data_IF_521797922763
#
_entry.id   IF_521797922763
#
_cell.length_a   1.000
_cell.length_b   1.000
_cell.length_c   1.000
_cell.angle_alpha   90.00
_cell.angle_beta   90.00
_cell.angle_gamma   90.00
#
_symmetry.space_group_name_H-M   'P 1'
#
loop_
_entity.id
_entity.type
_entity.pdbx_description
1 polymer ?
#
# COMPACT_ATOMS: atom_id res chain seq x y z
N UNK A 1 -10.00 -7.66 -4.45
CA UNK A 1 -8.68 -7.90 -4.75
C UNK A 1 -7.56 -8.03 -3.92
N UNK A 2 -6.28 -8.94 -3.82
CA UNK A 2 -5.70 -8.43 -2.40
C UNK A 2 -4.08 -8.72 -3.43
N UNK A 3 -3.17 -7.92 -3.76
CA UNK A 3 -1.69 -7.62 -4.29
C UNK A 3 -1.14 -7.83 -3.48
N UNK A 4 -0.27 -9.05 -3.46
CA UNK A 4 0.96 -9.16 -2.20
C UNK A 4 1.91 -9.90 -2.81
N UNK A 5 3.24 -9.57 -2.26
CA UNK A 5 4.62 -9.08 -3.03
C UNK A 5 5.79 -8.35 -2.18
N UNK A 6 6.98 -8.65 -3.00
CA UNK A 6 7.86 -7.88 -2.21
C UNK A 6 7.72 -6.19 -2.36
N UNK A 7 8.74 -5.37 -2.04
CA UNK A 7 8.48 -4.39 -2.88
C UNK A 7 9.38 -3.77 -4.14
N UNK A 8 8.87 -2.76 -5.21
CA UNK A 8 9.50 -2.62 -6.30
C UNK A 8 8.74 -3.60 -7.29
N UNK A 9 7.75 -5.03 -7.16
CA UNK A 9 7.71 -5.84 -7.88
C UNK A 9 6.28 -5.09 -8.60
N UNK A 10 5.70 -3.94 -8.89
CA UNK A 10 4.86 -3.09 -9.36
C UNK A 10 3.49 -3.53 -8.78
N UNK A 11 2.48 -3.75 -7.73
CA UNK A 11 1.86 -3.95 -6.74
C UNK A 11 0.99 -2.52 -6.83
N UNK A 12 1.88 -1.55 -6.44
CA UNK A 12 1.18 0.07 -6.81
C UNK A 12 0.49 0.18 -8.34
N UNK A 13 1.26 -0.01 -9.46
CA UNK A 13 1.69 -0.01 -10.88
C UNK A 13 -0.03 -0.77 -11.12
N UNK A 14 0.02 -2.23 -10.58
CA UNK A 14 -1.33 -2.79 -11.31
C UNK A 14 -2.72 -2.46 -10.23
N UNK A 15 -3.06 -1.69 -9.24
CA UNK A 15 -3.46 -0.98 -8.16
C UNK A 15 -4.60 -0.09 -8.96
N UNK A 16 -3.25 1.20 -9.13
CA UNK A 16 -3.73 2.34 -9.94
C UNK A 16 -4.48 1.71 -11.15
N UNK A 17 -3.65 1.05 -12.03
CA UNK A 17 -3.93 0.76 -13.08
C UNK A 17 -5.64 0.32 -13.32
N UNK A 18 -6.01 -1.01 -12.86
CA UNK A 18 -7.17 -1.01 -11.89
C UNK A 18 -8.47 -0.02 -11.43
N UNK A 19 -8.19 0.80 -10.82
CA UNK A 19 -8.58 2.26 -10.54
C UNK A 19 -9.25 3.23 -11.48
N UNK A 20 -7.70 3.12 -12.83
CA UNK A 20 -7.73 3.93 -13.73
C UNK A 20 -8.89 3.04 -14.52
N UNK A 21 -9.08 2.06 -14.68
CA UNK A 21 -9.79 1.31 -15.95
C UNK A 21 -11.26 1.52 -15.16
N UNK A 22 -11.08 1.44 -13.79
CA UNK A 22 -12.82 1.20 -13.05
C UNK A 22 -13.01 2.49 -13.25
N UNK A 23 -12.54 3.96 -13.37
CA UNK A 23 -13.15 5.31 -13.47
C UNK A 23 -13.26 5.67 -14.99
N UNK A 24 -12.35 4.70 -15.94
CA UNK A 24 -12.57 5.38 -17.41
C UNK A 24 -13.92 4.73 -17.85
N UNK A 25 -14.57 3.57 -16.90
CA UNK A 25 -15.71 2.73 -17.37
C UNK A 25 -16.94 3.30 -16.08
N UNK A 26 -16.77 4.38 -15.62
CA UNK A 26 -17.87 5.52 -15.28
C UNK A 26 -17.85 4.65 -13.69
N UNK A 27 -17.14 4.08 -12.83
CA UNK A 27 -17.17 3.20 -11.50
C UNK A 27 -16.57 5.01 -10.72
N UNK A 28 -17.06 5.11 -9.57
CA UNK A 28 -16.42 5.62 -8.48
C UNK A 28 -15.44 5.30 -7.94
N UNK A 29 -14.13 5.78 -7.74
CA UNK A 29 -12.83 5.43 -7.23
C UNK A 29 -12.19 5.41 -6.79
N UNK A 30 -11.84 5.65 -5.39
CA UNK A 30 -11.06 6.39 -3.92
C UNK A 30 -9.54 5.47 -4.19
N UNK A 31 -8.55 5.63 -4.35
CA UNK A 31 -7.12 5.78 -3.98
C UNK A 31 -6.70 6.65 -2.80
N UNK A 32 -6.03 5.21 -1.66
CA UNK A 32 -5.37 5.65 -0.16
C UNK A 32 -4.52 5.39 -0.01
N UNK A 33 -3.42 5.21 0.69
CA UNK A 33 -2.57 4.63 1.51
C UNK A 33 -2.83 4.38 2.92
N UNK A 34 -2.53 3.02 3.00
CA UNK A 34 -3.04 2.61 5.01
C UNK A 34 -2.97 3.76 5.62
N UNK A 35 -1.23 4.51 5.44
CA UNK A 35 -1.13 5.51 6.54
C UNK A 35 -1.86 6.65 6.12
N UNK A 36 -2.56 7.67 5.07
CA UNK A 36 -3.03 8.30 4.79
C UNK A 36 -5.23 8.08 5.76
N UNK A 37 -5.33 6.84 5.52
CA UNK A 37 -6.38 6.46 6.06
C UNK A 37 -6.65 6.71 7.37
N UNK A 38 -5.53 5.69 8.00
CA UNK A 38 -5.20 5.60 9.54
C UNK A 38 -5.20 7.41 10.08
N UNK A 39 -4.35 8.38 9.59
CA UNK A 39 -4.28 9.69 9.27
C UNK A 39 -5.63 10.19 9.67
N UNK A 40 -6.22 10.08 8.77
CA UNK A 40 -7.71 10.76 8.25
C UNK A 40 -9.02 9.94 9.89
N UNK A 41 -8.87 8.54 9.28
CA UNK A 41 -9.62 8.32 10.90
C UNK A 41 -8.78 8.78 12.48
N UNK A 42 -7.99 8.86 12.84
CA UNK A 42 -7.32 9.06 13.66
C UNK A 42 -8.08 10.71 14.17
N UNK A 43 -8.01 11.56 12.89
CA UNK A 43 -8.28 13.27 12.98
C UNK A 43 -9.77 13.25 13.36
N UNK A 44 -10.81 11.73 12.66
CA UNK A 44 -12.12 11.77 12.86
C UNK A 44 -12.72 11.73 14.30
N UNK A 45 -12.29 10.69 14.63
CA UNK A 45 -12.01 10.18 15.97
C UNK A 45 -11.69 11.57 16.95
N UNK A 46 -10.65 12.51 17.22
CA UNK A 46 -10.33 13.37 17.79
C UNK A 46 -12.14 14.61 17.45
N UNK A 47 -12.14 15.12 16.22
CA UNK A 47 -13.30 15.54 15.63
C UNK A 47 -14.54 15.20 16.07
N UNK A 48 -14.71 14.35 16.37
CA UNK A 48 -16.28 13.68 16.88
C UNK A 48 -17.20 13.29 15.22
N UNK A 49 -16.14 13.40 13.91
CA UNK A 49 -16.26 12.94 12.35
C UNK A 49 -16.79 11.69 11.84
N UNK A 50 -16.30 10.63 13.31
CA UNK A 50 -16.03 9.80 12.76
C UNK A 50 -17.21 8.83 11.90
N UNK A 51 -17.95 8.89 12.11
CA UNK A 51 -19.66 8.75 10.96
C UNK A 51 -19.31 8.81 9.92
N UNK A 52 -18.94 10.60 9.67
CA UNK A 52 -19.10 10.94 8.57
C UNK A 52 -18.02 10.16 7.58
N UNK A 53 -16.25 10.07 8.02
CA UNK A 53 -15.55 9.60 7.67
C UNK A 53 -15.67 7.97 7.21
N UNK A 54 -16.28 7.24 7.51
CA UNK A 54 -16.42 5.95 7.72
C UNK A 54 -17.34 6.22 6.13
N UNK A 55 -19.03 6.94 6.45
CA UNK A 55 -19.53 6.59 5.07
C UNK A 55 -18.52 7.52 3.79
N UNK A 56 -17.68 8.39 4.48
CA UNK A 56 -16.96 8.98 2.92
C UNK A 56 -16.26 7.41 2.03
N UNK A 57 -15.29 6.65 3.44
CA UNK A 57 -14.68 5.19 2.67
C UNK A 57 -15.56 4.45 1.89
N UNK A 58 -16.66 4.00 2.71
CA UNK A 58 -17.73 3.53 2.24
C UNK A 58 -18.33 3.42 0.80
N UNK A 59 -18.15 5.11 0.43
CA UNK A 59 -18.78 5.59 -0.37
C UNK A 59 -18.70 5.32 -2.40
N UNK A 60 -17.06 4.93 -2.02
CA UNK A 60 -16.64 4.65 -3.73
C UNK A 60 -16.99 3.17 -4.09
N UNK A 61 -17.30 2.68 -5.12
CA UNK A 61 -17.82 1.86 -6.18
C UNK A 61 -16.26 0.75 -6.06
N UNK A 62 -15.11 1.59 -6.03
CA UNK A 62 -13.88 1.03 -5.79
C UNK A 62 -12.70 1.84 -5.12
N UNK A 63 -12.43 1.09 -3.44
CA UNK A 63 -11.33 1.52 -2.83
C UNK A 63 -10.59 0.72 -3.06
N UNK A 64 -9.04 1.81 -3.24
CA UNK A 64 -7.52 1.27 -3.20
C UNK A 64 -7.17 1.53 -2.29
N UNK A 65 -6.47 0.67 -0.96
CA UNK A 65 -5.88 1.00 -0.14
C UNK A 65 -4.22 0.35 -0.54
N UNK A 66 -3.45 1.28 -0.91
CA UNK A 66 -2.01 0.89 -0.71
C UNK A 66 -1.45 0.73 0.33
N UNK A 67 -0.16 0.12 0.37
CA UNK A 67 1.23 0.01 1.46
C UNK A 67 0.73 -0.81 2.65
N UNK A 68 -0.66 -1.39 2.97
CA UNK A 68 -0.74 -1.99 3.87
C UNK A 68 0.25 -2.64 4.39
N UNK A 69 0.67 -2.70 6.07
CA UNK A 69 1.61 -3.59 6.26
C UNK A 69 2.68 -2.79 6.28
N UNK A 70 3.13 -1.71 5.86
CA UNK A 70 4.69 -1.19 5.76
C UNK A 70 5.45 -0.94 7.09
N UNK A 71 4.19 -0.52 7.60
CA UNK A 71 3.99 0.17 8.87
C UNK A 71 2.70 -0.82 10.22
N UNK A 72 3.19 -1.05 11.48
CA UNK A 72 1.97 -1.53 12.14
C UNK A 72 1.06 -0.35 12.44
N UNK A 73 -0.24 -0.34 12.50
CA UNK A 73 -1.41 0.64 12.52
C UNK A 73 -1.77 0.62 13.82
N UNK A 74 -2.03 1.83 14.42
CA UNK A 74 -2.45 2.14 15.51
C UNK A 74 -4.15 1.30 15.90
N UNK A 75 -4.09 1.42 17.21
CA UNK A 75 -5.11 0.10 17.20
C UNK A 75 -6.75 1.40 16.67
N UNK A 76 -6.71 2.62 16.65
CA UNK A 76 -7.77 3.24 16.21
C UNK A 76 -7.95 3.09 14.31
N UNK A 77 -6.55 2.87 14.03
CA UNK A 77 -6.83 2.63 12.46
C UNK A 77 -7.36 1.55 12.04
N UNK A 78 -6.79 0.13 12.99
CA UNK A 78 -6.86 -0.83 12.65
C UNK A 78 -8.23 -1.42 12.80
N UNK A 79 -9.07 -0.67 14.15
CA UNK A 79 -10.77 -0.97 14.25
C UNK A 79 -10.95 -0.24 12.94
N UNK A 80 -10.51 1.39 12.52
CA UNK A 80 -11.03 1.79 11.32
C UNK A 80 -11.01 1.03 9.65
N UNK A 81 -10.07 0.43 9.36
CA UNK A 81 -9.79 -0.40 8.58
C UNK A 81 -10.74 -1.69 8.30
N UNK A 82 -11.01 -1.84 9.66
CA UNK A 82 -11.90 -3.35 9.84
C UNK A 82 -13.57 -3.08 9.58
N UNK A 83 -13.93 -2.01 10.47
CA UNK A 83 -14.94 -1.41 9.76
C UNK A 83 -15.83 -0.54 8.45
N UNK A 84 -14.36 -0.39 7.71
CA UNK A 84 -14.36 0.27 6.45
C UNK A 84 -14.58 -1.16 5.33
N UNK A 85 -13.71 -2.41 5.89
CA UNK A 85 -13.89 -3.84 5.05
C UNK A 85 -15.52 -4.51 5.55
N UNK A 86 -15.85 -4.02 6.99
CA UNK A 86 -17.08 -4.51 7.24
C UNK A 86 -18.48 -4.12 5.97
N UNK A 87 -18.25 -2.96 6.32
CA UNK A 87 -19.43 -1.87 5.68
C UNK A 87 -19.51 -1.97 3.99
N UNK A 88 -18.06 -2.50 3.21
CA UNK A 88 -18.34 -2.60 1.99
C UNK A 88 -18.43 -4.20 1.57
N UNK A 89 -18.11 -5.14 2.59
CA UNK A 89 -18.34 -6.58 2.58
C UNK A 89 -19.71 -6.79 1.89
N UNK A 90 -19.44 -7.61 0.53
CA UNK A 90 -20.33 -7.93 -0.34
C UNK A 90 -21.26 -6.87 -0.93
N UNK A 91 -20.83 -5.66 -0.81
CA UNK A 91 -21.66 -4.31 -1.60
C UNK A 91 -20.24 -3.75 -2.63
N UNK A 92 -19.42 -3.45 -2.39
CA UNK A 92 -18.44 -2.53 -3.32
C UNK A 92 -16.91 -3.67 -3.13
N UNK A 93 -16.46 -3.02 -4.09
CA UNK A 93 -14.81 -3.52 -4.59
C UNK A 93 -14.04 -2.94 -3.68
N UNK A 94 -13.11 -3.92 -3.22
CA UNK A 94 -11.59 -3.63 -2.56
C UNK A 94 -10.31 -4.15 -3.11
N UNK A 95 -9.29 -3.03 -3.51
CA UNK A 95 -7.89 -3.63 -3.58
C UNK A 95 -6.76 -3.17 -2.72
N UNK A 96 -6.35 -4.51 -2.31
CA UNK A 96 -4.94 -3.66 -1.42
C UNK A 96 -4.44 -4.71 -1.77
N UNK A 97 -3.31 -3.40 -1.66
CA UNK A 97 -1.57 -3.92 -1.78
C UNK A 97 -0.62 -4.05 -0.39
N UNK A 98 0.06 -5.16 -0.48
CA UNK A 98 0.27 -5.28 0.64
C UNK A 98 1.98 -5.99 0.56
N UNK A 99 2.92 -5.93 1.64
CA UNK A 99 4.46 -6.59 1.63
C UNK A 99 4.01 -7.45 2.60
N UNK A 100 3.42 -8.11 3.14
CA UNK A 100 3.24 -9.01 4.46
C UNK A 100 2.12 -10.17 3.67
N UNK A 101 3.12 -11.31 3.35
CA UNK A 101 1.91 -12.41 3.47
C UNK A 101 0.38 -12.36 4.69
N UNK A 102 -0.86 -13.11 4.55
CA UNK A 102 -2.04 -12.90 5.24
C UNK A 102 -1.27 -13.17 6.79
N UNK A 103 -0.43 -14.50 6.77
CA UNK A 103 -0.71 -14.76 8.11
C UNK A 103 0.35 -13.49 9.06
N UNK A 104 0.87 -12.90 8.58
CA UNK A 104 1.58 -11.69 9.83
C UNK A 104 1.06 -10.45 9.36
N UNK A 105 -0.56 -10.52 9.21
CA UNK A 105 -1.77 -9.40 9.28
C UNK A 105 -1.84 -9.17 10.92
N UNK A 106 -1.71 -10.19 11.45
CA UNK A 106 -2.36 -9.94 13.09
C UNK A 106 -1.26 -9.16 13.92
N UNK A 107 0.27 -9.11 13.37
CA UNK A 107 1.26 -8.01 13.92
C UNK A 107 0.95 -6.45 12.92
N UNK A 108 -0.10 -6.62 12.15
CA UNK A 108 -0.16 -5.20 11.28
C UNK A 108 -1.15 -4.72 12.15
N UNK A 109 -2.15 -5.66 12.33
CA UNK A 109 -3.53 -5.39 12.66
C UNK A 109 -3.18 -4.85 14.68
N UNK A 110 -1.99 -5.30 15.39
CA UNK A 110 -2.15 -5.37 17.01
C UNK A 110 -3.06 -6.46 17.21
N UNK A 111 -3.88 -7.29 16.54
CA UNK A 111 -5.05 -8.05 16.90
C UNK A 111 -5.64 -9.16 16.31
N UNK A 112 -5.01 -10.12 16.54
CA UNK A 112 -5.05 -11.60 16.00
C UNK A 112 -6.25 -11.95 15.12
N UNK A 113 -7.45 -11.96 16.31
CA UNK A 113 -8.47 -12.23 16.03
C UNK A 113 -9.23 -11.05 14.95
N UNK A 114 -9.18 -9.65 15.58
CA UNK A 114 -9.65 -8.64 14.46
C UNK A 114 -8.78 -9.12 12.90
N UNK A 115 -7.64 -9.21 13.06
CA UNK A 115 -7.04 -9.55 11.66
C UNK A 115 -7.53 -10.89 10.78
N UNK A 116 -7.79 -12.13 11.68
CA UNK A 116 -9.03 -12.85 11.20
C UNK A 116 -10.24 -12.56 10.80
N UNK A 117 -10.92 -11.88 11.35
CA UNK A 117 -12.34 -11.21 10.94
C UNK A 117 -12.42 -10.69 9.85
N UNK A 118 -11.32 -9.79 9.55
CA UNK A 118 -11.09 -9.16 8.59
C UNK A 118 -10.45 -9.98 6.97
N UNK A 119 -9.75 -11.22 7.56
CA UNK A 119 -9.26 -11.50 6.28
C UNK A 119 -10.27 -12.49 5.98
N UNK A 120 -10.79 -13.27 6.71
CA UNK A 120 -12.37 -13.69 6.26
C UNK A 120 -13.27 -13.28 4.91
N UNK A 121 -13.81 -12.18 5.67
CA UNK A 121 -14.24 -10.94 4.49
C UNK A 121 -13.26 -10.77 3.40
N UNK A 122 -12.36 -10.09 3.49
CA UNK A 122 -11.43 -10.25 2.29
C UNK A 122 -11.36 -11.30 1.36
N UNK A 123 -10.66 -12.58 1.88
CA UNK A 123 -10.61 -13.13 1.22
C UNK A 123 -11.78 -13.79 0.70
N UNK A 124 -13.03 -13.90 1.03
CA UNK A 124 -14.02 -14.44 0.71
C UNK A 124 -14.77 -13.63 -0.62
N UNK A 125 -14.74 -13.98 -1.59
CA UNK A 125 -14.65 -13.67 -3.09
C UNK A 125 -13.67 -12.97 -3.88
N UNK A 126 -12.75 -13.15 -3.03
CA UNK A 126 -11.38 -12.24 -3.35
C UNK A 126 -10.03 -13.09 -4.78
N UNK A 127 -9.61 -12.10 -5.39
CA UNK A 127 -8.98 -12.50 -6.10
C UNK A 127 -7.15 -12.22 -5.45
N UNK A 128 -6.56 -12.89 -5.11
CA UNK A 128 -5.23 -12.75 -4.28
C UNK A 128 -4.09 -13.04 -5.39
N UNK A 129 -3.55 -12.09 -5.57
CA UNK A 129 -2.10 -12.01 -6.73
C UNK A 129 -1.24 -12.03 -5.61
N UNK A 130 0.28 -13.32 -5.78
CA UNK A 130 1.10 -12.95 -5.43
C UNK A 130 2.00 -12.57 -6.42
N UNK A 131 3.01 -11.30 -5.76
CA UNK A 131 3.74 -11.07 -7.39
C UNK A 131 4.84 -11.32 -6.71
N UNK A 132 5.88 -11.80 -7.47
CA UNK A 132 7.08 -12.00 -7.07
C UNK A 132 7.95 -12.04 -7.74
N UNK A 133 9.36 -11.35 -7.42
CA UNK A 133 10.56 -11.09 -9.09
C UNK A 133 12.05 -10.03 -8.03
N UNK A 134 12.40 -9.36 -8.89
CA UNK A 134 13.66 -8.44 -8.66
C UNK A 134 12.41 -6.94 -8.64
N UNK A 135 13.13 -5.99 -7.67
CA UNK A 135 12.59 -4.82 -7.82
C UNK A 135 12.56 -4.05 -9.09
N UNK A 136 11.78 -3.55 -9.51
CA UNK A 136 11.93 -3.03 -10.77
C UNK A 136 12.78 -1.14 -10.60
N UNK A 137 12.77 -0.59 -9.45
CA UNK A 137 13.24 0.50 -9.24
C UNK A 137 14.59 -0.04 -9.05
N UNK A 138 14.97 -0.67 -8.68
CA UNK A 138 16.74 -1.33 -8.19
C UNK A 138 17.01 -1.71 -9.84
N UNK A 139 16.62 -2.14 -10.44
CA UNK A 139 17.59 -2.57 -12.00
C UNK A 139 17.79 -1.19 -12.68
N UNK A 140 17.23 0.07 -12.59
CA UNK A 140 17.20 1.51 -13.16
C UNK A 140 18.74 1.84 -12.28
N UNK A 141 19.15 1.94 -10.87
CA UNK A 141 20.15 1.59 -10.27
C UNK A 141 20.85 1.18 -10.52
N UNK A 142 21.63 0.06 -10.90
CA UNK A 142 22.39 -1.04 -11.11
C UNK A 142 23.08 -0.99 -12.77
N UNK A 143 21.45 -0.44 -13.28
CA UNK A 143 22.12 -0.22 -15.24
C UNK A 143 22.98 1.78 -15.06
N UNK A 144 22.83 2.14 -13.53
CA UNK A 144 23.26 3.49 -13.96
C UNK A 144 24.58 3.46 -13.44
N UNK A 145 25.00 2.61 -12.36
CA UNK A 145 26.06 2.71 -11.66
C UNK A 145 27.39 1.91 -12.56
N UNK A 146 26.43 1.03 -13.53
CA UNK A 146 27.87 0.11 -14.35
C UNK A 146 28.16 1.57 -15.76
N UNK A 147 27.55 2.41 -16.01
CA UNK A 147 27.69 3.40 -16.58
C UNK A 147 28.75 4.71 -16.26
N UNK A 148 29.25 4.65 -14.86
CA UNK A 148 30.02 5.40 -14.38
C UNK A 148 31.44 5.62 -14.34
N UNK A 149 32.00 6.27 -15.81
CA UNK A 149 33.47 5.76 -16.03
C UNK A 149 34.44 5.87 -14.80
N UNK A 150 35.11 5.04 -14.45
CA UNK A 150 36.19 5.19 -12.88
C UNK A 150 36.91 6.76 -13.30
N UNK A 151 36.98 7.13 -12.24
CA UNK A 151 37.00 8.82 -11.52
C UNK A 151 38.87 8.68 -11.58
N UNK A 152 39.84 9.01 -12.34
CA UNK A 152 40.76 9.36 -12.65
C UNK A 152 41.20 10.06 -11.81
N UNK A 153 41.59 9.64 -10.24
CA UNK A 153 42.55 10.18 -9.86
C UNK A 153 43.15 11.01 -10.55
N UNK A 154 43.27 12.66 -10.34
CA UNK A 154 44.03 13.34 -10.58
C UNK A 154 45.62 13.14 -9.85
N UNK A 155 46.69 12.49 -10.12
CA UNK A 155 48.23 12.81 -9.95
C UNK A 155 48.19 14.19 -9.43
N UNK A 156 48.37 14.32 -8.27
CA UNK A 156 49.22 15.89 -7.84
C UNK A 156 50.81 16.26 -8.54
N UNK A 157 50.90 17.11 -9.17
CA UNK A 157 51.60 17.61 -9.84
C UNK A 157 53.01 18.21 -8.65
N UNK A 158 54.05 17.37 -8.65
CA UNK A 158 55.15 17.31 -8.14
C UNK A 158 55.17 18.96 -8.38
N UNK A 159 55.51 20.00 -8.04
CA UNK A 159 56.60 20.91 -8.58
C UNK A 159 58.10 21.09 -7.61
N UNK A 160 58.62 21.21 -8.75
CA UNK A 160 60.46 21.04 -8.47
C UNK A 160 60.63 22.55 -7.54
N UNK A 161 61.43 22.22 -6.34
CA UNK A 161 61.98 23.11 -5.70
C UNK A 161 63.18 23.60 -6.45
N UNK A 162 63.38 25.21 -6.99
CA UNK A 162 64.56 25.67 -7.05
C UNK A 162 64.76 27.01 -5.92
#
# INVERSE_FOLDING_TARGET
>A
VLLIGPPGVGKTHLAVGLARQAATVGYRTYFTTAADLAARCHRAAIEGRWATTMRFFAGPTLLVIDELGYLPLPAEAASALFQVVSQRYLKTSIVITTNRGVAGWGEILGDTTVAAAMLDRLLHRSVVLNLDGDSYRLRDHHARTEHTPPNHHRHPLQQPFC
#
